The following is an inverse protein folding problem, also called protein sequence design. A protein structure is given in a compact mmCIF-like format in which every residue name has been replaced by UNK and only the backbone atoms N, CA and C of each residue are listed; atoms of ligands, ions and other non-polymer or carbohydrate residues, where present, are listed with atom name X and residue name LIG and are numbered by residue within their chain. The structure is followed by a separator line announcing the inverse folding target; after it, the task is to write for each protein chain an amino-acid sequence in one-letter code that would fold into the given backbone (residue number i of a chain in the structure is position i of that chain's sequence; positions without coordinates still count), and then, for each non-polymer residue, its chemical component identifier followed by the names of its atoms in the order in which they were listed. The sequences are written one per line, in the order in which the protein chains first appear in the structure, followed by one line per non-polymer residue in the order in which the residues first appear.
data_IF_214931744077
#
_entry.id   IF_214931744077
#
_cell.length_a   1.000
_cell.length_b   1.000
_cell.length_c   1.000
_cell.angle_alpha   90.00
_cell.angle_beta   90.00
_cell.angle_gamma   90.00
#
_symmetry.space_group_name_H-M   'P 1'
#
loop_
_entity.id
_entity.type
_entity.pdbx_description
1 polymer ?
#
# COMPACT_ATOMS: atom_id res chain seq x y z
N UNK A 1 16.55 -11.11 -27.87
CA UNK A 1 16.26 -9.64 -27.72
C UNK A 1 15.39 -9.50 -26.11
N UNK A 2 16.54 -8.64 -25.97
CA UNK A 2 16.47 -8.50 -24.02
C UNK A 2 15.13 -7.92 -23.71
N UNK A 3 14.64 -8.16 -22.82
CA UNK A 3 13.28 -7.76 -22.48
C UNK A 3 13.32 -6.64 -20.89
N UNK A 4 14.42 -5.35 -21.49
CA UNK A 4 14.72 -4.58 -20.31
C UNK A 4 13.42 -4.41 -20.11
N UNK A 5 12.88 -4.48 -18.42
CA UNK A 5 12.08 -3.84 -17.84
C UNK A 5 11.64 -2.51 -18.03
N UNK A 6 10.66 -2.05 -18.75
CA UNK A 6 10.41 -0.33 -19.05
C UNK A 6 10.19 0.48 -18.00
N UNK A 7 9.58 -0.49 -17.50
CA UNK A 7 8.94 -0.08 -15.68
C UNK A 7 9.53 -0.35 -14.60
N UNK A 8 9.38 0.39 -13.74
CA UNK A 8 10.05 0.41 -12.07
C UNK A 8 8.78 0.42 -11.38
N UNK A 9 8.66 -0.70 -10.34
CA UNK A 9 7.81 -0.81 -9.03
C UNK A 9 8.21 -0.12 -7.97
N UNK A 10 7.46 1.01 -7.52
CA UNK A 10 7.17 1.90 -6.41
C UNK A 10 6.23 0.87 -5.27
N UNK A 11 6.74 0.30 -4.21
CA UNK A 11 6.26 -0.73 -3.42
C UNK A 11 6.03 0.29 -1.81
N UNK A 12 5.24 0.16 -1.09
CA UNK A 12 4.98 0.72 0.27
C UNK A 12 4.35 -0.26 1.01
N UNK A 13 5.19 -0.49 1.86
CA UNK A 13 4.90 -1.58 3.68
C UNK A 13 4.42 -0.72 4.60
N UNK A 14 3.45 -0.78 5.56
CA UNK A 14 2.94 -0.19 6.63
C UNK A 14 2.62 -1.48 7.49
N UNK A 15 3.31 -1.44 8.44
CA UNK A 15 2.74 -2.20 9.62
C UNK A 15 1.56 -1.56 10.48
N UNK A 16 0.45 -2.43 10.48
CA UNK A 16 -0.61 -1.83 11.56
C UNK A 16 -1.03 -2.68 12.85
N UNK A 17 -0.83 -2.02 13.89
CA UNK A 17 -1.31 -2.85 15.15
C UNK A 17 -2.81 -2.43 15.79
N UNK A 18 -3.61 -3.15 15.22
CA UNK A 18 -4.97 -2.49 15.57
C UNK A 18 -5.54 -3.18 17.16
N UNK A 19 -6.44 -2.65 17.55
CA UNK A 19 -6.87 -3.05 18.65
C UNK A 19 -8.41 -2.72 18.98
N UNK A 20 -9.44 -4.05 18.89
CA UNK A 20 -10.51 -3.89 18.97
C UNK A 20 -11.24 -4.19 20.53
N UNK A 21 -11.93 -3.18 21.10
CA UNK A 21 -12.02 -2.97 22.72
C UNK A 21 -13.42 -3.64 22.60
N UNK A 22 -13.61 -3.72 21.69
CA UNK A 22 -15.47 -4.61 22.17
C UNK A 22 -15.22 -6.34 21.97
N UNK A 23 -14.41 -6.82 20.91
CA UNK A 23 -14.29 -8.08 20.89
C UNK A 23 -12.02 -8.20 20.60
N UNK A 24 -11.05 -8.70 21.54
CA UNK A 24 -9.90 -8.74 21.74
C UNK A 24 -9.73 -9.55 20.66
N UNK A 25 -10.36 -10.39 20.14
CA UNK A 25 -9.93 -12.11 19.41
C UNK A 25 -9.95 -11.22 17.67
N UNK A 26 -10.56 -9.80 17.59
CA UNK A 26 -10.47 -9.42 16.16
C UNK A 26 -9.21 -7.90 15.80
N UNK A 27 -8.79 -7.97 16.99
CA UNK A 27 -7.36 -7.58 17.15
C UNK A 27 -6.53 -7.82 16.10
N UNK A 28 -5.33 -7.41 15.47
CA UNK A 28 -4.69 -7.82 14.91
C UNK A 28 -3.50 -6.61 14.57
N UNK A 29 -2.31 -7.74 14.16
CA UNK A 29 -0.53 -7.06 14.34
C UNK A 29 -0.25 -7.69 12.61
N UNK A 30 -0.60 -6.86 11.95
CA UNK A 30 -0.10 -7.15 10.55
C UNK A 30 0.53 -6.26 9.52
N UNK A 31 0.89 -6.69 8.67
CA UNK A 31 1.40 -6.08 7.23
C UNK A 31 0.39 -5.85 6.49
N UNK A 32 0.60 -4.24 5.76
CA UNK A 32 -0.31 -3.85 4.73
C UNK A 32 0.92 -3.52 3.68
N UNK A 33 0.43 -3.74 2.18
CA UNK A 33 0.87 -3.34 1.46
C UNK A 33 0.85 -2.83 -0.38
N UNK A 34 0.96 -2.06 -0.67
CA UNK A 34 0.39 -1.33 -2.13
C UNK A 34 1.69 -1.31 -2.81
N UNK A 35 1.48 -0.92 -3.74
CA UNK A 35 2.28 -0.65 -5.17
C UNK A 35 1.91 0.30 -6.30
N UNK A 36 2.42 1.05 -6.76
CA UNK A 36 2.18 1.80 -8.48
C UNK A 36 4.05 1.47 -8.89
N UNK A 37 3.34 1.52 -10.26
CA UNK A 37 4.29 1.50 -11.44
C UNK A 37 4.65 2.35 -12.23
N UNK A 38 5.82 3.00 -12.76
CA UNK A 38 6.06 4.02 -13.49
C UNK A 38 7.00 3.86 -14.75
N UNK A 39 6.71 4.53 -15.93
CA UNK A 39 7.92 4.80 -16.94
C UNK A 39 9.36 4.83 -16.55
N UNK A 40 10.15 3.85 -16.79
CA UNK A 40 12.00 4.06 -16.38
C UNK A 40 12.21 5.33 -16.79
N UNK A 41 11.90 5.93 -17.79
CA UNK A 41 12.23 7.43 -18.69
C UNK A 41 12.07 8.45 -17.92
N UNK A 42 10.80 8.20 -16.69
CA UNK A 42 10.74 9.51 -15.93
C UNK A 42 11.39 9.29 -14.24
N UNK A 43 12.15 10.34 -13.47
CA UNK A 43 12.88 10.75 -12.81
C UNK A 43 12.03 10.70 -11.59
N UNK A 44 12.01 9.59 -10.36
CA UNK A 44 11.30 9.18 -9.75
C UNK A 44 10.63 10.35 -8.89
N UNK A 45 11.83 11.46 -8.45
CA UNK A 45 11.12 12.86 -7.71
C UNK A 45 10.34 13.37 -8.45
N UNK A 46 9.76 13.20 -9.73
CA UNK A 46 8.71 13.68 -10.57
C UNK A 46 7.62 12.76 -10.54
N UNK A 47 7.48 11.85 -9.74
CA UNK A 47 6.17 11.27 -9.54
C UNK A 47 5.69 10.39 -8.69
N UNK A 48 6.58 10.75 -7.95
CA UNK A 48 7.16 10.23 -6.29
C UNK A 48 5.51 10.88 -5.15
N UNK A 49 5.41 11.78 -5.55
CA UNK A 49 4.41 12.23 -4.93
C UNK A 49 2.96 12.22 -5.04
N UNK A 50 2.45 12.07 -6.29
CA UNK A 50 1.22 11.32 -7.03
C UNK A 50 1.23 9.33 -6.84
N UNK A 51 2.47 8.98 -6.94
CA UNK A 51 2.55 7.55 -6.83
C UNK A 51 2.35 7.26 -5.06
N UNK A 52 2.63 8.12 -4.10
CA UNK A 52 2.76 8.03 -3.01
C UNK A 52 1.35 8.53 -2.36
N UNK A 53 0.71 9.30 -2.94
CA UNK A 53 -1.00 9.40 -2.91
C UNK A 53 -1.43 8.39 -3.29
N UNK A 54 -1.43 7.54 -4.22
CA UNK A 54 -2.62 6.99 -5.04
C UNK A 54 -2.35 5.39 -4.09
N UNK A 55 -0.95 4.92 -3.63
CA UNK A 55 -0.64 3.82 -2.35
C UNK A 55 -1.19 4.07 -1.37
N UNK A 56 -0.98 5.59 -0.76
CA UNK A 56 -1.67 5.75 0.38
C UNK A 56 -3.34 5.32 0.63
N UNK A 57 -4.17 6.10 -0.81
CA UNK A 57 -4.99 5.84 -0.72
C UNK A 57 -5.83 4.30 -0.64
N UNK A 58 -4.97 3.51 -1.51
CA UNK A 58 -4.92 1.95 -1.37
C UNK A 58 -4.94 1.16 -0.05
N UNK A 59 -3.77 1.57 0.93
CA UNK A 59 -3.65 1.19 1.60
C UNK A 59 -4.57 1.24 2.54
N UNK A 60 -4.98 2.43 2.82
CA UNK A 60 -5.95 3.73 4.08
C UNK A 60 -7.67 1.99 3.21
N UNK A 61 -7.95 2.01 2.18
CA UNK A 61 -9.22 1.19 1.72
C UNK A 61 -8.52 -0.64 2.53
N UNK A 62 -7.36 -0.73 2.13
CA UNK A 62 -7.23 -2.30 2.66
C UNK A 62 -7.21 -2.01 4.28
N UNK A 63 -7.03 -1.11 4.60
CA UNK A 63 -6.03 -1.36 6.03
C UNK A 63 -8.16 -0.85 6.97
N UNK A 64 -8.81 0.05 6.69
CA UNK A 64 -10.51 0.40 6.37
C UNK A 64 -11.28 -0.97 6.40
N UNK A 65 -11.29 -1.63 5.18
CA UNK A 65 -11.36 -3.12 5.29
C UNK A 65 -11.48 -3.94 6.15
N UNK A 66 -10.27 -4.56 6.49
CA UNK A 66 -9.60 -4.98 7.84
C UNK A 66 -10.17 -4.53 8.92
N UNK A 67 -10.53 -3.97 9.08
CA UNK A 67 -11.05 -2.63 10.47
C UNK A 67 -12.79 -3.52 10.61
N UNK A 68 -13.49 -3.01 9.59
CA UNK A 68 -14.84 -3.19 9.30
C UNK A 68 -15.50 -4.25 8.93
N UNK A 69 -14.74 -5.18 8.59
CA UNK A 69 -14.76 -6.60 8.21
C UNK A 69 -15.80 -7.16 8.62
N UNK A 70 -16.39 -7.14 10.11
CA UNK A 70 -16.97 -8.06 10.79
C UNK A 70 -18.00 -6.81 11.43
N UNK A 71 -18.78 -6.36 10.63
CA UNK A 71 -19.92 -5.43 11.24
C UNK A 71 -20.78 -6.28 10.55
#
# INVERSE_FOLDING_TARGET
QDNFAERTVFTVTVQVKFTNRANEKESFDRSFKAFRDFPRSQPFVGVQDDLLREITEDLIKQIYNATVENW
#
